data_IF_322682839692
#
_entry.id   IF_322682839692
#
_cell.length_a   1.000
_cell.length_b   1.000
_cell.length_c   1.000
_cell.angle_alpha   90.00
_cell.angle_beta   90.00
_cell.angle_gamma   90.00
#
_symmetry.space_group_name_H-M   'P 1'
#
loop_
_entity.id
_entity.type
_entity.pdbx_description
1 polymer ?
#
# COMPACT_ATOMS: atom_id res chain seq x y z
N UNK A 1 -42.34 48.78 -26.37
CA UNK A 1 -42.51 48.73 -24.76
C UNK A 1 -42.49 47.57 -24.38
N UNK A 2 -41.72 46.80 -23.94
CA UNK A 2 -41.56 45.85 -22.59
C UNK A 2 -40.19 45.87 -21.77
N UNK A 3 -40.68 46.21 -20.49
CA UNK A 3 -39.53 46.42 -19.40
C UNK A 3 -38.85 45.05 -19.05
N UNK A 4 -37.78 45.53 -18.48
CA UNK A 4 -36.52 44.78 -18.02
C UNK A 4 -36.85 45.16 -16.34
N UNK A 5 -36.93 44.25 -15.88
CA UNK A 5 -36.76 44.34 -14.48
C UNK A 5 -35.67 44.18 -13.79
N UNK A 6 -35.44 44.61 -12.72
CA UNK A 6 -34.24 44.69 -11.93
C UNK A 6 -33.71 43.76 -10.91
N UNK A 7 -32.55 43.24 -10.60
CA UNK A 7 -31.83 43.20 -9.73
C UNK A 7 -32.33 42.79 -8.83
N UNK A 8 -31.47 41.40 -7.71
CA UNK A 8 -30.54 41.35 -6.55
C UNK A 8 -29.53 40.40 -6.82
N UNK A 9 -28.85 41.31 -5.76
CA UNK A 9 -27.37 40.62 -5.73
C UNK A 9 -27.30 39.93 -4.40
N UNK A 10 -26.82 39.09 -4.02
CA UNK A 10 -26.84 38.60 -2.22
C UNK A 10 -25.28 38.64 -2.25
N UNK A 11 -25.02 39.04 -0.92
CA UNK A 11 -23.75 39.47 -0.37
C UNK A 11 -22.94 38.25 -0.10
N UNK A 12 -21.65 39.16 -0.64
CA UNK A 12 -20.37 38.47 -0.24
C UNK A 12 -19.77 38.60 0.66
N UNK A 13 -19.70 37.95 1.76
CA UNK A 13 -18.83 38.04 3.45
C UNK A 13 -17.46 37.60 3.27
N UNK A 14 -16.64 38.86 3.25
CA UNK A 14 -15.57 39.15 3.36
C UNK A 14 -14.59 38.78 4.74
N UNK A 15 -14.01 37.83 5.23
CA UNK A 15 -13.63 37.94 6.29
C UNK A 15 -11.84 38.34 6.33
N UNK A 16 -11.71 39.36 6.82
CA UNK A 16 -10.34 40.10 6.69
C UNK A 16 -9.56 39.38 8.15
N UNK A 17 -8.66 38.90 7.70
CA UNK A 17 -7.37 38.79 8.40
C UNK A 17 -6.28 39.30 8.38
N UNK A 18 -5.85 39.88 9.60
CA UNK A 18 -5.15 41.08 9.72
C UNK A 18 -3.39 40.39 9.05
N UNK A 19 -2.79 41.28 8.56
CA UNK A 19 -1.83 41.24 8.51
C UNK A 19 -0.41 41.90 9.96
N UNK A 20 0.61 40.96 10.39
CA UNK A 20 1.17 41.20 11.07
C UNK A 20 2.69 40.52 10.88
N UNK A 21 3.92 41.19 10.52
CA UNK A 21 5.72 41.35 10.44
C UNK A 21 5.90 42.84 10.05
N UNK A 22 6.62 42.89 10.57
CA UNK A 22 8.02 41.75 11.05
C UNK A 22 8.58 42.77 12.69
N UNK A 23 9.38 42.23 13.41
CA UNK A 23 10.55 42.38 14.44
C UNK A 23 11.91 41.52 14.05
N UNK A 24 12.84 42.70 13.81
CA UNK A 24 14.09 42.25 13.50
C UNK A 24 14.79 42.05 14.78
N UNK A 25 15.42 40.81 14.59
CA UNK A 25 16.37 40.50 16.10
C UNK A 25 17.50 40.08 14.95
N UNK A 26 18.96 40.65 14.69
CA UNK A 26 19.94 40.23 14.78
C UNK A 26 20.40 39.41 15.82
N UNK A 27 21.19 37.89 14.99
CA UNK A 27 22.35 38.04 16.23
C UNK A 27 23.29 37.11 15.12
N UNK A 28 24.63 37.68 14.24
CA UNK A 28 25.56 36.76 14.13
C UNK A 28 26.62 36.18 14.92
N UNK A 29 26.73 35.09 14.83
CA UNK A 29 28.34 34.58 15.61
C UNK A 29 28.77 33.40 15.04
N UNK A 30 29.95 33.26 14.40
CA UNK A 30 30.52 32.15 14.07
C UNK A 30 31.02 31.49 15.39
N UNK A 31 30.96 30.21 15.66
CA UNK A 31 32.58 29.61 15.94
C UNK A 31 32.84 28.22 15.88
N UNK A 32 33.93 28.09 15.68
CA UNK A 32 34.81 26.59 14.67
C UNK A 32 35.22 25.72 16.26
N UNK A 33 35.22 24.36 15.56
CA UNK A 33 35.82 23.53 15.90
C UNK A 33 35.93 23.21 17.79
N UNK A 34 35.97 21.79 18.02
CA UNK A 34 36.78 20.90 18.63
C UNK A 34 35.92 19.54 18.91
N UNK A 35 36.22 18.33 18.37
CA UNK A 35 37.81 17.41 19.15
C UNK A 35 36.85 17.06 20.39
N UNK A 36 36.54 15.09 19.56
CA UNK A 36 36.72 13.84 20.51
C UNK A 36 36.34 13.41 21.55
N UNK A 37 35.55 11.91 21.66
CA UNK A 37 36.16 11.22 22.66
C UNK A 37 34.43 10.77 23.35
N UNK A 38 33.91 9.92 23.17
CA UNK A 38 33.89 8.65 23.98
C UNK A 38 33.38 9.16 25.65
N UNK A 39 32.25 8.60 25.86
CA UNK A 39 31.97 7.39 27.45
C UNK A 39 30.68 7.12 27.53
N UNK A 40 30.98 5.64 27.84
CA UNK A 40 29.73 4.65 28.23
C UNK A 40 28.92 5.47 29.22
N UNK A 41 27.47 5.18 29.48
CA UNK A 41 26.94 5.15 30.91
C UNK A 41 25.65 4.24 30.73
N UNK A 42 25.11 3.02 31.19
CA UNK A 42 23.91 2.44 31.67
C UNK A 42 23.76 2.99 33.00
N UNK A 43 22.25 3.18 32.66
CA UNK A 43 21.47 3.43 33.59
C UNK A 43 20.07 2.68 33.46
N UNK A 44 19.83 1.57 34.36
CA UNK A 44 18.45 0.78 35.00
C UNK A 44 17.70 1.30 35.31
N UNK A 45 16.69 0.97 35.41
CA UNK A 45 15.30 1.24 36.59
C UNK A 45 14.80 1.91 36.97
N UNK A 46 13.57 2.37 36.57
CA UNK A 46 12.91 2.51 38.17
C UNK A 46 11.21 2.45 37.22
N UNK A 47 10.67 1.63 37.81
CA UNK A 47 8.97 1.17 37.91
C UNK A 47 8.96 2.34 38.73
N UNK A 48 7.70 2.89 38.43
CA UNK A 48 6.36 3.17 39.24
C UNK A 48 4.70 2.66 39.07
N UNK A 49 4.65 1.95 39.85
CA UNK A 49 3.61 1.10 39.97
C UNK A 49 2.35 2.19 40.86
N UNK A 50 1.56 2.78 40.45
CA UNK A 50 -0.10 3.42 41.01
C UNK A 50 -0.68 2.39 41.91
N UNK A 51 -0.94 1.97 42.63
CA UNK A 51 -1.32 1.47 43.85
C UNK A 51 -3.29 2.52 43.50
N UNK A 52 -4.01 1.59 43.17
CA UNK A 52 -5.14 2.53 43.41
C UNK A 52 -6.14 1.29 44.49
N UNK A 53 -6.49 1.74 45.52
CA UNK A 53 -7.09 0.53 46.76
C UNK A 53 -8.65 0.81 46.16
N UNK A 54 -9.22 -0.12 45.82
CA UNK A 54 -10.63 -0.25 46.23
C UNK A 54 -10.86 -1.71 46.74
N UNK A 55 -11.25 -1.54 47.89
CA UNK A 55 -11.86 -2.46 48.91
C UNK A 55 -13.77 -3.31 48.44
N UNK A 56 -14.40 -3.94 47.83
CA UNK A 56 -15.50 -5.01 48.34
C UNK A 56 -15.50 -6.11 48.78
N UNK A 57 -15.73 -6.10 49.96
CA UNK A 57 -15.88 -7.68 50.28
C UNK A 57 -16.62 -8.62 49.78
N UNK A 58 -16.90 -10.17 49.50
CA UNK A 58 -17.41 -11.11 49.54
C UNK A 58 -18.84 -11.29 49.96
N UNK A 59 -19.25 -12.00 48.95
CA UNK A 59 -20.53 -12.79 49.38
C UNK A 59 -20.48 -13.80 48.73
N UNK A 60 -19.49 -15.15 49.50
CA UNK A 60 -19.73 -16.75 48.60
C UNK A 60 -21.01 -17.51 49.03
N UNK A 61 -21.63 -18.05 48.18
CA UNK A 61 -22.43 -19.43 48.36
C UNK A 61 -21.68 -20.69 47.06
N UNK A 62 -21.19 -21.39 48.02
CA UNK A 62 -20.79 -22.57 47.56
C UNK A 62 -21.94 -23.72 47.12
N UNK A 63 -21.24 -24.16 45.97
CA UNK A 63 -22.02 -25.46 45.84
C UNK A 63 -21.51 -26.77 45.00
N UNK A 64 -20.48 -27.60 45.66
CA UNK A 64 -20.03 -28.57 44.80
C UNK A 64 -20.68 -29.65 44.35
N UNK A 65 -19.90 -29.99 43.35
CA UNK A 65 -19.97 -31.60 43.26
C UNK A 65 -19.69 -31.95 41.78
N UNK A 66 -19.57 -33.42 41.25
CA UNK A 66 -18.03 -33.77 40.98
C UNK A 66 -18.05 -33.95 39.22
N UNK A 67 -16.89 -34.84 38.64
CA UNK A 67 -16.47 -34.94 38.27
C UNK A 67 -17.42 -36.42 37.01
N UNK A 68 -17.41 -36.22 36.32
CA UNK A 68 -16.82 -37.47 35.01
C UNK A 68 -16.51 -37.22 33.92
N UNK A 69 -15.44 -38.00 33.64
CA UNK A 69 -14.47 -38.10 32.73
C UNK A 69 -14.91 -39.21 31.72
N UNK A 70 -14.69 -39.07 30.15
CA UNK A 70 -14.34 -39.94 29.39
C UNK A 70 -14.51 -39.22 28.16
N UNK A 71 -13.70 -39.16 26.50
CA UNK A 71 -13.58 -38.84 25.46
C UNK A 71 -14.58 -39.59 24.61
N UNK A 72 -15.53 -39.00 23.71
CA UNK A 72 -15.47 -39.92 22.73
C UNK A 72 -15.57 -39.72 21.08
N UNK A 73 -14.19 -39.54 21.20
CA UNK A 73 -13.77 -40.31 19.81
C UNK A 73 -15.10 -40.14 18.26
N UNK A 74 -15.96 -39.58 17.90
CA UNK A 74 -16.47 -40.10 16.52
C UNK A 74 -15.37 -39.53 15.34
N UNK A 75 -14.00 -40.39 15.19
CA UNK A 75 -13.89 -40.90 13.48
C UNK A 75 -14.93 -41.46 12.82
N UNK A 76 -15.70 -40.32 11.80
CA UNK A 76 -16.19 -40.77 11.05
C UNK A 76 -15.11 -40.78 9.46
N UNK A 77 -13.99 -41.87 9.71
CA UNK A 77 -13.14 -41.52 8.33
C UNK A 77 -14.73 -42.19 6.61
N UNK A 78 -14.87 -41.06 6.13
CA UNK A 78 -15.33 -41.55 4.89
C UNK A 78 -14.20 -41.58 3.76
N UNK A 79 -13.54 -42.36 3.96
CA UNK A 79 -12.52 -42.73 2.79
C UNK A 79 -13.61 -42.82 1.22
N UNK A 80 -13.97 -41.92 0.66
CA UNK A 80 -14.26 -41.67 -0.53
C UNK A 80 -13.33 -42.60 -1.59
N UNK A 81 -12.60 -43.73 -1.69
CA UNK A 81 -11.89 -43.62 -2.68
C UNK A 81 -12.23 -43.23 -3.95
N UNK A 82 -11.80 -42.50 -4.42
CA UNK A 82 -11.90 -41.62 -5.92
C UNK A 82 -10.94 -42.89 -6.79
N UNK A 83 -11.60 -43.47 -7.34
CA UNK A 83 -10.69 -44.45 -8.41
C UNK A 83 -10.49 -43.91 -9.77
N UNK A 84 -9.65 -42.71 -9.91
CA UNK A 84 -9.14 -42.13 -11.13
C UNK A 84 -8.59 -43.27 -11.94
N UNK A 85 -9.91 -43.24 -12.98
CA UNK A 85 -9.00 -44.09 -14.19
C UNK A 85 -8.37 -43.60 -15.23
N UNK A 86 -7.32 -43.22 -14.98
CA UNK A 86 -6.07 -43.03 -15.92
C UNK A 86 -6.32 -43.30 -17.46
N UNK A 87 -6.94 -42.82 -18.44
CA UNK A 87 -7.04 -43.25 -19.74
C UNK A 87 -5.47 -43.25 -20.19
N UNK A 88 -4.94 -43.67 -20.17
CA UNK A 88 -3.83 -44.25 -20.91
C UNK A 88 -4.52 -43.78 -22.75
N UNK A 89 -4.47 -42.42 -23.12
CA UNK A 89 -4.51 -42.24 -24.69
C UNK A 89 -3.07 -42.51 -25.00
N UNK A 90 -3.07 -43.64 -26.08
CA UNK A 90 -2.07 -43.74 -26.64
C UNK A 90 -1.68 -43.20 -28.02
N UNK A 91 -1.03 -42.43 -28.34
CA UNK A 91 -0.11 -42.01 -29.32
C UNK A 91 -1.09 -42.55 -30.96
N UNK A 92 -0.84 -40.95 -31.73
CA UNK A 92 -1.03 -41.44 -33.41
C UNK A 92 -0.13 -39.63 -33.40
N UNK A 93 0.97 -39.82 -34.02
CA UNK A 93 1.36 -38.32 -34.56
C UNK A 93 0.28 -38.54 -35.96
N UNK A 94 0.06 -37.56 -36.57
CA UNK A 94 0.57 -37.06 -37.51
C UNK A 94 1.10 -35.39 -37.80
N UNK A 95 2.31 -35.09 -38.23
CA UNK A 95 2.79 -33.95 -37.88
C UNK A 95 1.81 -32.89 -38.73
N UNK A 96 0.94 -32.06 -38.22
CA UNK A 96 1.10 -30.80 -38.38
C UNK A 96 1.59 -29.67 -37.48
N UNK A 97 2.57 -29.35 -37.85
CA UNK A 97 3.62 -28.26 -37.14
C UNK A 97 2.65 -27.06 -37.29
N UNK A 98 1.25 -26.82 -36.38
CA UNK A 98 1.26 -25.20 -36.00
C UNK A 98 1.97 -24.52 -35.25
N UNK A 99 2.39 -23.23 -36.55
CA UNK A 99 4.00 -22.85 -35.46
C UNK A 99 3.53 -22.33 -34.09
N UNK A 100 3.71 -22.72 -33.00
CA UNK A 100 3.90 -21.19 -31.95
C UNK A 100 4.25 -20.34 -32.16
N UNK A 101 3.46 -19.10 -31.72
CA UNK A 101 3.87 -17.91 -32.52
C UNK A 101 5.63 -17.67 -31.82
N UNK A 102 5.70 -17.71 -33.04
CA UNK A 102 7.76 -17.40 -33.13
C UNK A 102 7.43 -15.99 -31.68
N UNK A 103 8.74 -16.75 -30.95
CA UNK A 103 9.30 -15.80 -30.01
C UNK A 103 8.69 -14.61 -30.28
N UNK A 104 7.46 -13.65 -29.78
CA UNK A 104 7.31 -12.37 -29.89
C UNK A 104 8.11 -11.56 -29.37
N UNK A 105 8.95 -10.67 -30.37
CA UNK A 105 9.73 -9.84 -30.44
C UNK A 105 9.97 -9.14 -29.02
N UNK A 106 10.18 -9.64 -27.92
CA UNK A 106 10.58 -8.68 -26.77
C UNK A 106 11.34 -7.75 -26.96
N UNK A 107 11.14 -6.76 -27.67
CA UNK A 107 11.77 -5.53 -27.55
C UNK A 107 12.23 -5.14 -25.76
N UNK A 108 13.08 -5.94 -25.37
CA UNK A 108 13.85 -6.04 -24.89
C UNK A 108 14.15 -4.15 -24.37
N UNK A 109 13.21 -3.41 -23.90
CA UNK A 109 13.87 -2.08 -23.34
C UNK A 109 14.74 -2.19 -22.54
N UNK A 110 15.76 -1.51 -22.55
CA UNK A 110 16.96 -1.81 -21.71
C UNK A 110 16.59 -1.22 -20.27
N UNK A 111 15.35 -1.21 -19.90
CA UNK A 111 15.70 -0.87 -18.59
C UNK A 111 15.39 -1.82 -17.30
N UNK A 112 15.73 -1.14 -16.35
CA UNK A 112 16.26 -1.53 -15.30
C UNK A 112 14.93 -2.75 -14.27
N UNK A 113 14.20 -2.75 -14.96
CA UNK A 113 12.57 -2.72 -14.47
C UNK A 113 11.99 -3.56 -15.68
N UNK A 114 10.45 -4.66 -15.22
CA UNK A 114 10.06 -5.00 -16.63
C UNK A 114 8.51 -5.22 -15.66
N UNK A 115 7.77 -5.13 -16.39
CA UNK A 115 6.21 -5.57 -15.94
C UNK A 115 5.65 -6.31 -16.75
N UNK A 116 5.60 -7.85 -16.54
CA UNK A 116 4.70 -8.74 -17.40
C UNK A 116 2.87 -8.38 -17.38
N UNK A 117 2.31 -8.79 -18.75
CA UNK A 117 0.87 -8.92 -18.56
C UNK A 117 0.57 -9.64 -18.35
N UNK A 118 -0.75 -9.84 -17.74
CA UNK A 118 -1.89 -10.87 -17.38
C UNK A 118 -1.74 -12.09 -18.54
N UNK A 119 -2.26 -13.65 -18.43
CA UNK A 119 -2.40 -14.43 -18.88
C UNK A 119 -3.58 -13.84 -20.31
N UNK A 120 -4.30 -12.96 -20.14
CA UNK A 120 -5.26 -12.22 -20.82
C UNK A 120 -4.11 -11.60 -22.06
N UNK A 121 -3.03 -11.70 -21.69
CA UNK A 121 -2.72 -9.94 -22.60
C UNK A 121 -2.95 -8.47 -22.28
N UNK A 122 -2.93 -8.67 -20.50
CA UNK A 122 -4.10 -6.98 -20.42
C UNK A 122 -2.56 -6.79 -19.48
N UNK A 123 -2.61 -5.31 -19.00
CA UNK A 123 -1.51 -4.56 -18.01
C UNK A 123 -2.38 -4.95 -16.71
N UNK A 124 -1.23 -5.35 -15.67
CA UNK A 124 -1.34 -5.59 -14.52
C UNK A 124 -2.11 -4.45 -13.84
N UNK A 125 -2.72 -3.62 -13.89
CA UNK A 125 -3.58 -2.27 -13.39
C UNK A 125 -4.58 -2.50 -12.97
N UNK A 126 -4.98 -2.48 -11.34
CA UNK A 126 -6.04 -2.48 -10.56
C UNK A 126 -6.20 -1.59 -9.93
N UNK A 127 -7.37 -1.19 -9.55
CA UNK A 127 -7.64 -0.09 -8.41
C UNK A 127 -8.08 -0.97 -7.25
N UNK A 128 -7.87 -0.43 -5.79
CA UNK A 128 -7.72 -0.79 -5.04
C UNK A 128 -8.44 0.24 -3.98
N UNK A 129 -9.78 -0.57 -3.15
CA UNK A 129 -10.63 0.87 -2.23
C UNK A 129 -10.23 0.24 -0.65
N UNK A 130 -10.35 0.72 0.30
CA UNK A 130 -9.76 0.70 1.07
C UNK A 130 -10.71 1.19 2.33
N UNK A 131 -10.81 1.07 3.61
CA UNK A 131 -11.45 2.19 4.53
C UNK A 131 -12.62 2.63 4.25
N UNK A 132 -13.53 1.56 3.77
CA UNK A 132 -14.96 1.40 3.17
C UNK A 132 -15.27 2.71 1.67
N UNK A 133 -14.08 3.06 1.13
CA UNK A 133 -14.19 3.55 -0.10
C UNK A 133 -12.73 4.81 0.21
N UNK A 134 -12.83 4.95 1.53
CA UNK A 134 -11.96 6.32 1.49
C UNK A 134 -10.82 7.00 1.02
N UNK A 135 -10.14 4.99 1.59
CA UNK A 135 -8.60 5.17 0.88
C UNK A 135 -8.48 4.07 -0.44
N UNK A 136 -8.67 5.37 -1.84
CA UNK A 136 -8.43 4.54 -2.90
C UNK A 136 -6.93 4.72 -3.22
N UNK A 137 -6.41 3.51 -4.19
CA UNK A 137 -4.97 3.78 -4.44
C UNK A 137 -4.92 2.86 -5.87
N UNK A 138 -4.49 2.69 -6.94
CA UNK A 138 -3.78 2.16 -7.62
C UNK A 138 -2.79 1.34 -7.60
N UNK A 139 -2.71 -0.09 -7.72
CA UNK A 139 -2.06 -1.63 -8.03
C UNK A 139 -1.20 -1.83 -9.19
N UNK A 140 -0.21 -1.57 -9.56
CA UNK A 140 0.72 -2.46 -10.10
C UNK A 140 0.99 -3.90 -9.61
N UNK A 141 1.03 -4.67 -10.25
CA UNK A 141 1.04 -6.24 -10.17
C UNK A 141 2.50 -6.57 -10.84
N UNK A 142 2.84 -8.12 -10.93
CA UNK A 142 3.98 -8.52 -12.02
C UNK A 142 5.25 -7.69 -12.02
N UNK A 143 5.40 -6.88 -11.59
CA UNK A 143 6.80 -6.06 -11.21
C UNK A 143 7.83 -7.02 -11.39
N UNK A 144 8.87 -6.38 -12.34
CA UNK A 144 9.88 -7.67 -11.93
C UNK A 144 11.45 -6.48 -11.95
N UNK A 145 12.63 -7.00 -11.60
CA UNK A 145 13.73 -6.09 -11.11
C UNK A 145 13.77 -5.01 -10.63
N UNK A 146 14.73 -3.58 -11.24
CA UNK A 146 14.27 -2.77 -9.92
C UNK A 146 13.25 -1.61 -9.82
N UNK A 147 12.70 -1.93 -9.10
CA UNK A 147 11.27 -1.13 -8.07
C UNK A 147 11.85 0.43 -7.85
N UNK A 148 12.83 0.45 -7.24
CA UNK A 148 12.80 1.90 -7.00
C UNK A 148 13.00 2.69 -8.28
N UNK A 149 13.41 2.30 -9.46
CA UNK A 149 13.61 2.99 -10.21
C UNK A 149 12.33 3.13 -11.17
N UNK A 150 11.75 2.30 -11.05
CA UNK A 150 10.21 1.93 -11.73
C UNK A 150 9.30 3.33 -10.78
N UNK A 151 9.50 3.43 -9.49
CA UNK A 151 8.83 4.21 -8.56
C UNK A 151 9.21 5.77 -8.72
N UNK A 152 10.21 5.52 -9.56
CA UNK A 152 11.04 7.07 -9.61
C UNK A 152 10.33 7.74 -10.85
N UNK A 153 10.79 6.85 -12.24
CA UNK A 153 9.05 6.76 -13.55
C UNK A 153 8.52 7.34 -13.38
N UNK A 154 7.89 6.90 -12.53
CA UNK A 154 5.77 6.94 -11.98
C UNK A 154 6.53 8.15 -11.57
N UNK A 155 6.42 8.80 -10.65
CA UNK A 155 6.63 9.68 -9.68
C UNK A 155 6.89 10.77 -10.67
N UNK A 156 7.80 10.83 -11.46
CA UNK A 156 8.49 11.89 -13.02
C UNK A 156 6.84 12.26 -13.68
N UNK A 157 6.33 10.90 -13.95
CA UNK A 157 5.32 10.67 -15.00
C UNK A 157 4.11 11.80 -14.76
N UNK A 158 3.79 11.23 -13.42
CA UNK A 158 2.89 11.53 -12.53
C UNK A 158 2.80 12.96 -12.00
N UNK A 159 3.64 13.66 -11.95
CA UNK A 159 3.76 14.61 -11.68
C UNK A 159 4.07 14.53 -9.63
N UNK A 160 4.51 13.71 -9.17
CA UNK A 160 4.56 13.27 -7.92
C UNK A 160 6.00 13.23 -7.04
N UNK A 161 6.59 14.03 -7.98
CA UNK A 161 8.23 13.79 -7.57
C UNK A 161 8.39 15.41 -6.74
N UNK A 162 7.35 15.86 -6.49
CA UNK A 162 7.69 17.29 -5.77
C UNK A 162 6.73 16.74 -4.44
N UNK A 163 6.76 16.06 -3.41
CA UNK A 163 6.32 15.46 -2.02
C UNK A 163 6.04 17.42 -1.64
N UNK A 164 4.85 17.69 -1.79
CA UNK A 164 4.96 18.97 -1.04
C UNK A 164 5.79 19.32 -0.22
N UNK A 165 6.96 20.48 -0.08
CA UNK A 165 8.51 20.46 1.18
C UNK A 165 7.65 20.59 2.21
N UNK A 166 5.97 20.59 2.96
CA UNK A 166 5.83 20.41 4.22
C UNK A 166 5.33 18.81 4.43
N UNK A 167 5.04 17.90 3.81
CA UNK A 167 5.00 17.05 4.27
C UNK A 167 6.08 16.05 3.67
N UNK A 168 7.38 15.60 4.32
CA UNK A 168 8.72 15.08 4.03
C UNK A 168 8.30 13.69 4.13
N UNK A 169 7.42 13.04 4.76
CA UNK A 169 7.30 11.43 5.31
C UNK A 169 5.99 10.84 4.66
N UNK A 170 5.50 11.18 3.13
CA UNK A 170 4.31 10.65 2.52
C UNK A 170 4.94 10.51 1.68
N UNK A 171 5.21 9.30 0.83
CA UNK A 171 5.46 9.52 -0.87
C UNK A 171 4.39 8.85 -1.17
N UNK A 172 3.48 9.34 -2.35
CA UNK A 172 2.49 9.29 -2.80
C UNK A 172 2.76 7.60 -3.49
N UNK A 173 3.64 7.24 -3.67
CA UNK A 173 3.42 6.09 -4.27
C UNK A 173 4.98 5.09 -3.51
N UNK A 174 4.15 3.65 -2.89
CA UNK A 174 5.08 2.78 -2.10
C UNK A 174 4.83 1.60 -2.55
N UNK A 175 6.24 0.98 -2.49
CA UNK A 175 6.50 0.01 -2.98
C UNK A 175 6.48 -1.59 -1.86
N UNK A 176 6.03 -2.59 -2.07
CA UNK A 176 5.62 -3.87 -1.12
C UNK A 176 6.66 -4.57 -1.93
N UNK A 177 7.97 -4.67 -0.95
CA UNK A 177 9.11 -5.33 -1.83
C UNK A 177 9.07 -6.92 -1.79
N UNK A 178 7.81 -7.43 -0.78
CA UNK A 178 7.91 -9.01 -0.15
C UNK A 178 7.19 -9.26 -1.89
N UNK A 179 6.41 -8.58 -2.15
CA UNK A 179 6.02 -9.25 -3.30
C UNK A 179 5.77 -8.51 -4.66
N UNK A 180 6.97 -7.37 -4.91
CA UNK A 180 6.98 -6.59 -5.76
C UNK A 180 6.12 -6.16 -6.44
N UNK A 181 5.07 -5.42 -5.30
CA UNK A 181 3.99 -4.92 -6.05
C UNK A 181 3.85 -3.39 -5.54
N UNK A 182 3.65 -2.08 -6.69
CA UNK A 182 3.64 -0.72 -6.37
C UNK A 182 2.41 -0.53 -6.07
N UNK A 183 2.56 0.27 -5.43
CA UNK A 183 0.93 0.98 -5.04
C UNK A 183 1.09 2.64 -4.99
N UNK A 184 0.34 3.29 -5.79
CA UNK A 184 0.15 4.63 -5.79
C UNK A 184 -1.26 5.11 -5.41
N UNK A 185 -0.95 6.46 -4.85
CA UNK A 185 -2.36 7.01 -3.98
C UNK A 185 -3.42 7.10 -4.70
N UNK A 186 -4.37 7.17 -4.62
CA UNK A 186 -5.78 8.14 -6.01
C UNK A 186 -5.91 6.75 -7.03
N UNK A 187 -6.76 7.38 -7.98
CA UNK A 187 -7.58 6.96 -8.58
C UNK A 187 -6.57 7.45 -9.66
N UNK A 188 -5.38 6.84 -10.05
CA UNK A 188 -4.19 6.88 -11.26
C UNK A 188 -4.53 5.92 -12.32
N UNK A 189 -5.32 4.92 -12.33
CA UNK A 189 -5.09 3.39 -13.42
C UNK A 189 -5.43 4.22 -14.89
N UNK A 190 -5.74 5.08 -15.28
CA UNK A 190 -5.72 5.82 -16.78
C UNK A 190 -4.74 6.30 -16.95
N UNK A 191 -3.97 7.02 -16.26
CA UNK A 191 -2.41 7.87 -16.03
C UNK A 191 -1.47 6.48 -16.25
N UNK A 192 -1.74 5.74 -15.38
CA UNK A 192 -0.48 4.71 -15.11
C UNK A 192 -0.87 4.03 -16.19
N UNK A 193 -1.97 3.17 -17.21
CA UNK A 193 -2.09 2.37 -18.07
C UNK A 193 -1.38 3.19 -19.28
N UNK A 194 -2.01 4.58 -19.55
CA UNK A 194 -0.98 5.18 -20.52
C UNK A 194 0.60 4.86 -20.66
N UNK A 195 1.09 5.50 -19.35
CA UNK A 195 2.53 5.52 -18.95
C UNK A 195 2.58 3.96 -19.69
N UNK A 196 2.23 2.63 -19.04
CA UNK A 196 2.97 1.50 -19.45
C UNK A 196 2.70 1.10 -21.23
N UNK A 197 1.53 1.52 -21.99
CA UNK A 197 1.57 1.36 -23.12
C UNK A 197 2.55 2.48 -23.78
N UNK A 198 3.09 3.83 -23.41
CA UNK A 198 4.17 4.40 -24.27
C UNK A 198 5.48 3.70 -23.89
N UNK A 199 5.50 2.97 -22.70
CA UNK A 199 6.90 1.75 -22.62
C UNK A 199 6.69 0.84 -23.42
N UNK A 200 5.38 0.51 -24.07
CA UNK A 200 5.42 -1.20 -24.60
C UNK A 200 6.04 -2.12 -23.51
N UNK A 201 5.13 -2.04 -22.82
CA UNK A 201 4.93 -3.52 -21.44
C UNK A 201 3.97 -4.18 -21.85
#
# INVERSE_FOLDING_TARGET
>A
MASFLQSRPVCSAVRKQSTVLPTYLQNASQSVASTSRTCSSVSTLSSSSRLINSQHSLRSLQRFNPRSAAPTQQCRTFLVQLKRQSQTLKENAPSTATSLPSSANLQLTNLPYFIRRTASNQLPVYLVTKAGGTKQQTKIQKTEGDLDALRSDLARYLGLESGEPRSPKSSDITINRLNGHIIVKGWRKPEIQKFLLERNF
#
